data_IF_949872465170
#
_entry.id   IF_949872465170
#
_cell.length_a   1.000
_cell.length_b   1.000
_cell.length_c   1.000
_cell.angle_alpha   90.00
_cell.angle_beta   90.00
_cell.angle_gamma   90.00
#
_symmetry.space_group_name_H-M   'P 1'
#
loop_
_entity.id
_entity.type
_entity.pdbx_description
1 polymer ?
#
# COMPACT_ATOMS: atom_id res chain seq x y z
N UNK A 1 -20.02 -16.19 -38.81
CA UNK A 1 -18.56 -15.60 -39.02
C UNK A 1 -18.36 -14.16 -38.02
N UNK A 2 -19.41 -13.71 -37.86
CA UNK A 2 -19.45 -12.48 -37.27
C UNK A 2 -19.81 -12.66 -35.88
N UNK A 3 -20.54 -13.33 -35.00
CA UNK A 3 -20.72 -13.91 -34.02
C UNK A 3 -19.66 -14.80 -33.24
N UNK A 4 -18.90 -15.36 -34.20
CA UNK A 4 -17.40 -15.86 -33.23
C UNK A 4 -16.65 -14.64 -33.69
N UNK A 5 -16.13 -13.64 -33.97
CA UNK A 5 -15.38 -12.62 -34.13
C UNK A 5 -16.28 -11.79 -32.69
N UNK A 6 -16.96 -11.69 -32.95
CA UNK A 6 -17.99 -10.60 -32.12
C UNK A 6 -17.35 -11.61 -30.70
N UNK A 7 -17.68 -13.09 -30.38
CA UNK A 7 -17.41 -13.54 -29.01
C UNK A 7 -15.77 -13.65 -28.63
N UNK A 8 -15.09 -13.77 -29.58
CA UNK A 8 -14.00 -13.35 -29.44
C UNK A 8 -13.41 -12.17 -29.00
N UNK A 9 -13.83 -11.10 -29.62
CA UNK A 9 -13.47 -10.09 -29.28
C UNK A 9 -14.21 -9.56 -27.56
N UNK A 10 -15.48 -9.76 -27.20
CA UNK A 10 -15.52 -10.00 -25.80
C UNK A 10 -14.66 -10.58 -25.26
N UNK A 11 -14.36 -12.03 -25.18
CA UNK A 11 -12.94 -12.57 -24.52
C UNK A 11 -11.95 -11.88 -24.47
N UNK A 12 -11.47 -11.46 -25.39
CA UNK A 12 -10.33 -10.59 -25.83
C UNK A 12 -10.61 -9.63 -25.03
N UNK A 13 -12.07 -8.67 -25.02
CA UNK A 13 -12.10 -7.78 -24.02
C UNK A 13 -11.77 -7.48 -22.79
N UNK A 14 -12.86 -8.64 -22.12
CA UNK A 14 -12.51 -9.12 -20.92
C UNK A 14 -11.33 -9.50 -20.45
N UNK A 15 -10.15 -10.26 -21.05
CA UNK A 15 -9.07 -10.95 -20.93
C UNK A 15 -8.12 -9.64 -20.86
N UNK A 16 -8.08 -8.33 -21.85
CA UNK A 16 -7.32 -7.17 -21.44
C UNK A 16 -8.15 -6.70 -20.23
N UNK A 17 -8.94 -6.31 -19.83
CA UNK A 17 -9.43 -5.44 -18.68
C UNK A 17 -8.69 -6.14 -17.40
N UNK A 18 -8.75 -7.73 -17.66
CA UNK A 18 -8.05 -8.16 -16.52
C UNK A 18 -6.58 -8.25 -16.31
N UNK A 19 -6.00 -7.86 -17.51
CA UNK A 19 -4.58 -7.58 -17.37
C UNK A 19 -4.26 -6.23 -16.96
N UNK A 20 -4.91 -5.11 -17.79
CA UNK A 20 -5.18 -3.78 -17.31
C UNK A 20 -4.75 -3.39 -16.11
N UNK A 21 -5.45 -4.13 -15.31
CA UNK A 21 -5.57 -4.25 -13.51
C UNK A 21 -4.18 -4.70 -13.29
N UNK A 22 -3.36 -5.68 -13.98
CA UNK A 22 -1.96 -5.71 -13.33
C UNK A 22 -0.62 -4.66 -13.38
N UNK A 23 -1.45 -3.97 -14.87
CA UNK A 23 -0.28 -2.98 -15.13
C UNK A 23 0.61 -1.73 -14.13
N UNK A 24 -0.38 -1.73 -13.15
CA UNK A 24 -0.16 -1.30 -11.69
C UNK A 24 1.20 -1.03 -11.39
N UNK A 25 2.03 -2.11 -12.03
CA UNK A 25 3.70 -2.40 -11.65
C UNK A 25 4.34 -2.34 -12.32
N UNK A 26 3.84 -2.08 -13.53
CA UNK A 26 4.79 -2.24 -15.18
C UNK A 26 5.04 -0.33 -15.65
N UNK A 27 6.02 -0.13 -16.27
CA UNK A 27 7.05 1.32 -16.46
C UNK A 27 5.78 2.18 -17.39
N UNK A 28 6.12 3.07 -16.90
CA UNK A 28 4.87 4.22 -17.46
C UNK A 28 4.90 4.28 -18.91
N UNK A 29 5.65 3.84 -20.04
CA UNK A 29 5.66 3.73 -21.44
C UNK A 29 5.11 2.63 -21.69
N UNK A 30 5.20 1.33 -21.16
CA UNK A 30 4.79 0.22 -21.26
C UNK A 30 3.36 -0.31 -21.08
N UNK A 31 2.81 0.86 -20.10
CA UNK A 31 1.18 1.01 -19.23
C UNK A 31 0.60 1.50 -20.61
N UNK A 32 1.19 2.61 -21.05
CA UNK A 32 0.64 3.42 -21.80
C UNK A 32 0.20 3.07 -23.25
N UNK A 33 1.63 2.09 -23.89
CA UNK A 33 1.34 1.35 -24.62
C UNK A 33 -0.55 0.04 -24.72
N UNK A 34 0.15 -0.30 -23.98
CA UNK A 34 -1.00 -1.57 -23.50
C UNK A 34 -2.36 -0.47 -23.48
N UNK A 35 -2.68 0.61 -23.02
CA UNK A 35 -3.93 1.19 -22.49
C UNK A 35 -4.17 1.76 -23.95
N UNK A 36 -3.60 2.06 -24.82
CA UNK A 36 -3.94 2.59 -25.99
C UNK A 36 -4.46 1.49 -26.97
N UNK A 37 -3.78 0.02 -27.06
CA UNK A 37 -4.00 -1.18 -27.60
C UNK A 37 -5.61 -1.74 -27.41
N UNK A 38 -5.63 -0.96 -25.84
CA UNK A 38 -6.86 -1.77 -24.94
C UNK A 38 -8.29 -0.46 -25.17
N UNK A 39 -7.77 0.23 -25.57
CA UNK A 39 -8.93 1.08 -26.02
C UNK A 39 -9.13 1.40 -27.65
N UNK A 40 -8.40 0.93 -28.51
CA UNK A 40 -8.40 0.48 -30.03
C UNK A 40 -9.44 -0.95 -29.96
N UNK A 41 -9.13 -1.47 -29.10
CA UNK A 41 -9.66 -3.12 -29.16
C UNK A 41 -11.09 -2.86 -28.73
N UNK A 42 -11.58 -1.78 -27.32
CA UNK A 42 -12.71 -1.50 -27.18
C UNK A 42 -13.52 -0.48 -28.04
N UNK A 43 -13.20 0.44 -29.29
CA UNK A 43 -13.84 1.22 -29.94
C UNK A 43 -13.98 0.22 -30.98
N UNK A 44 -13.00 -0.66 -31.91
CA UNK A 44 -13.44 -1.73 -32.73
C UNK A 44 -14.27 -2.88 -32.38
N UNK A 45 -14.43 -3.42 -30.97
CA UNK A 45 -15.41 -4.30 -30.45
C UNK A 45 -17.12 -3.93 -30.29
N UNK A 46 -17.05 -2.30 -29.81
CA UNK A 46 -18.27 -1.51 -29.43
C UNK A 46 -19.10 -1.03 -31.12
N UNK A 47 -18.20 -0.68 -32.31
CA UNK A 47 -18.44 -0.65 -33.44
C UNK A 47 -18.77 -1.83 -34.35
N UNK A 48 -18.71 -2.84 -33.63
CA UNK A 48 -19.01 -4.29 -34.53
C UNK A 48 -19.69 -5.29 -33.60
N UNK A 49 -20.45 -4.70 -32.16
CA UNK A 49 -21.34 -5.15 -32.00
C UNK A 49 -22.95 -4.26 -31.95
N UNK A 50 -22.51 -2.67 -32.60
CA UNK A 50 -23.55 -1.79 -32.73
C UNK A 50 -23.58 -0.93 -31.39
N UNK A 51 -23.88 0.28 -31.60
CA UNK A 51 -23.34 1.23 -30.61
C UNK A 51 -24.03 0.96 -29.12
N UNK A 52 -25.24 0.78 -29.27
CA UNK A 52 -26.35 0.23 -28.30
C UNK A 52 -25.58 -0.71 -27.33
N UNK A 53 -24.76 -1.83 -28.29
CA UNK A 53 -25.18 -3.03 -27.45
C UNK A 53 -23.46 -3.14 -26.79
N UNK A 54 -22.70 -2.95 -27.54
CA UNK A 54 -21.01 -2.80 -27.32
C UNK A 54 -21.14 -1.43 -26.29
N UNK A 55 -21.76 -0.24 -25.86
CA UNK A 55 -21.85 0.75 -24.80
C UNK A 55 -21.93 -0.11 -23.49
N UNK A 56 -23.40 -1.11 -23.35
CA UNK A 56 -23.37 -2.02 -22.80
C UNK A 56 -22.72 -3.26 -22.21
N UNK A 57 -22.60 -3.80 -22.66
CA UNK A 57 -21.31 -4.58 -22.83
C UNK A 57 -20.24 -3.87 -21.93
N UNK A 58 -19.54 -2.92 -22.58
CA UNK A 58 -18.30 -2.18 -22.14
C UNK A 58 -18.61 -1.74 -20.72
N UNK A 59 -19.82 -0.87 -20.66
CA UNK A 59 -20.22 -0.30 -19.18
C UNK A 59 -20.09 -1.55 -18.01
N UNK A 60 -20.96 -2.58 -18.19
CA UNK A 60 -21.21 -3.61 -17.58
C UNK A 60 -19.87 -4.30 -16.97
N UNK A 61 -19.17 -4.45 -18.12
CA UNK A 61 -17.41 -5.47 -17.84
C UNK A 61 -16.85 -4.20 -16.75
N UNK A 62 -17.27 -3.23 -17.09
CA UNK A 62 -16.18 -2.09 -16.12
C UNK A 62 -17.01 -2.08 -14.92
N UNK A 63 -17.88 -2.24 -14.76
CA UNK A 63 -19.32 -1.91 -13.31
C UNK A 63 -18.36 -3.21 -12.84
N UNK A 64 -18.82 -4.63 -13.08
CA UNK A 64 -18.10 -6.04 -12.65
C UNK A 64 -16.87 -5.95 -12.39
N UNK A 65 -15.96 -5.25 -12.97
CA UNK A 65 -14.22 -5.45 -12.92
C UNK A 65 -14.30 -4.71 -11.94
N UNK A 66 -14.99 -3.33 -11.71
CA UNK A 66 -15.06 -2.11 -10.16
C UNK A 66 -15.19 -3.04 -9.35
N UNK A 67 -16.26 -3.88 -8.92
CA UNK A 67 -17.10 -4.62 -7.56
C UNK A 67 -16.20 -5.56 -7.11
N UNK A 68 -15.46 -6.25 -8.49
CA UNK A 68 -14.73 -7.16 -8.28
C UNK A 68 -13.50 -6.89 -7.72
N UNK A 69 -12.73 -5.60 -8.10
CA UNK A 69 -11.56 -5.21 -7.74
C UNK A 69 -12.13 -4.66 -6.23
N UNK A 70 -13.30 -4.03 -5.59
CA UNK A 70 -13.51 -3.48 -4.36
C UNK A 70 -13.53 -4.72 -3.38
N UNK A 71 -14.58 -5.35 -4.15
CA UNK A 71 -14.34 -7.08 -2.95
C UNK A 71 -12.83 -7.18 -2.41
N UNK A 72 -12.11 -7.56 -3.62
CA UNK A 72 -10.68 -7.87 -3.24
C UNK A 72 -10.08 -7.29 -2.16
N UNK A 73 -10.08 -5.43 -2.70
CA UNK A 73 -9.58 -4.99 -1.43
C UNK A 73 -10.14 -5.04 -0.17
N UNK A 74 -11.34 -5.13 -0.19
CA UNK A 74 -11.97 -5.17 1.73
C UNK A 74 -11.71 -6.62 2.01
N UNK A 75 -11.43 -8.04 0.88
CA UNK A 75 -10.77 -9.13 1.75
C UNK A 75 -9.07 -8.66 1.84
N UNK A 76 -8.75 -8.14 0.85
CA UNK A 76 -7.30 -7.80 1.64
C UNK A 76 -7.16 -7.15 2.91
N UNK A 77 -7.91 -6.08 2.95
CA UNK A 77 -7.96 -4.93 4.18
C UNK A 77 -8.07 -5.97 5.25
N UNK A 78 -9.46 -7.14 5.50
CA UNK A 78 -9.90 -7.74 6.10
C UNK A 78 -8.99 -8.97 6.78
N UNK A 79 -8.19 -9.77 5.93
CA UNK A 79 -7.36 -10.73 5.98
C UNK A 79 -6.11 -9.85 6.74
N UNK A 80 -5.43 -8.98 6.50
CA UNK A 80 -4.39 -7.40 7.49
C UNK A 80 -4.80 -7.99 8.93
N UNK A 81 -6.15 -7.37 8.86
CA UNK A 81 -6.46 -7.16 10.33
C UNK A 81 -6.36 -8.26 11.38
N UNK A 82 -7.36 -9.30 10.35
CA UNK A 82 -7.36 -10.55 11.19
C UNK A 82 -6.07 -11.46 11.38
N UNK A 83 -4.96 -10.79 10.66
CA UNK A 83 -3.54 -11.56 11.25
C UNK A 83 -2.83 -10.57 12.11
N UNK A 84 -2.91 -9.26 12.08
CA UNK A 84 -2.74 -8.45 12.84
C UNK A 84 -3.26 -9.16 14.26
N UNK A 85 -4.72 -9.33 14.17
CA UNK A 85 -4.92 -9.43 15.67
C UNK A 85 -4.77 -10.97 16.30
N UNK A 86 -5.01 -11.47 15.31
CA UNK A 86 -3.96 -13.26 15.78
C UNK A 86 -3.08 -12.91 16.45
N UNK A 87 -1.89 -12.15 15.66
CA UNK A 87 -0.37 -11.84 15.98
C UNK A 87 -0.30 -10.87 17.47
N UNK A 88 -1.30 -9.89 17.94
CA UNK A 88 -1.35 -9.09 18.68
C UNK A 88 -2.22 -9.77 19.79
N UNK A 89 -2.78 -11.08 19.86
CA UNK A 89 -3.62 -11.73 20.71
C UNK A 89 -5.03 -10.87 21.50
N UNK A 90 -5.66 -10.63 20.18
CA UNK A 90 -6.42 -9.71 20.32
C UNK A 90 -7.65 -10.12 19.10
N UNK A 91 -8.74 -9.42 19.71
CA UNK A 91 -10.35 -10.19 18.06
C UNK A 91 -10.09 -8.86 17.31
N UNK A 92 -10.46 -9.65 16.39
CA UNK A 92 -10.74 -8.82 14.77
C UNK A 92 -11.40 -7.31 15.27
N UNK A 93 -12.38 -7.70 15.81
CA UNK A 93 -13.45 -6.85 16.07
C UNK A 93 -12.37 -5.06 16.86
N UNK A 94 -11.55 -5.34 17.86
CA UNK A 94 -10.42 -4.59 18.16
C UNK A 94 -9.71 -3.92 16.75
N UNK A 95 -9.07 -4.51 16.61
CA UNK A 95 -8.22 -4.15 15.32
C UNK A 95 -9.08 -3.11 14.24
N UNK A 96 -10.02 -3.70 14.15
CA UNK A 96 -10.87 -3.23 12.99
C UNK A 96 -11.60 -1.64 13.74
N UNK A 97 -11.51 -1.72 15.02
CA UNK A 97 -12.27 -0.22 15.55
C UNK A 97 -10.56 0.67 16.07
N UNK A 98 -9.63 0.11 16.13
CA UNK A 98 -8.14 0.83 15.58
C UNK A 98 -7.87 1.16 14.51
N UNK A 99 -8.04 0.29 13.71
CA UNK A 99 -8.18 0.78 12.09
C UNK A 99 -8.93 2.45 11.91
N UNK A 100 -10.17 2.01 12.23
CA UNK A 100 -11.19 3.28 12.28
C UNK A 100 -10.61 4.56 12.93
N UNK A 101 -10.28 4.18 13.84
CA UNK A 101 -9.68 5.34 14.74
C UNK A 101 -8.70 6.16 14.64
N UNK A 102 -7.62 5.29 14.32
CA UNK A 102 -6.41 5.89 13.03
C UNK A 102 -6.90 6.82 11.81
N UNK A 103 -7.85 6.18 10.88
CA UNK A 103 -8.37 6.89 10.35
C UNK A 103 -8.98 8.04 10.33
N UNK A 104 -9.65 7.87 11.69
CA UNK A 104 -10.70 9.54 11.97
C UNK A 104 -9.45 10.63 12.29
N UNK A 105 -8.41 9.97 13.12
CA UNK A 105 -7.53 11.35 13.05
C UNK A 105 -7.59 12.20 12.08
N UNK A 106 -7.52 11.84 10.71
CA UNK A 106 -7.38 12.47 9.16
C UNK A 106 -6.24 12.89 8.91
N UNK A 107 -4.89 13.35 9.80
CA UNK A 107 -3.65 13.97 9.43
C UNK A 107 -3.22 12.95 7.90
N UNK A 108 -2.09 12.31 8.98
CA UNK A 108 -1.30 11.22 7.85
C UNK A 108 -2.10 10.10 7.03
N UNK A 109 -3.20 9.81 7.70
CA UNK A 109 -3.43 8.32 7.86
C UNK A 109 -5.09 9.06 6.46
N UNK A 110 -5.03 10.42 5.79
CA UNK A 110 -5.76 10.60 4.87
C UNK A 110 -4.72 10.20 3.19
N UNK A 111 -4.03 10.29 3.30
CA UNK A 111 -3.01 10.07 2.30
C UNK A 111 -2.46 9.12 2.17
N UNK A 112 -2.50 8.03 3.53
CA UNK A 112 -1.78 6.65 3.50
C UNK A 112 -2.81 5.75 2.88
N UNK A 113 -3.61 5.46 3.30
CA UNK A 113 -4.72 5.11 2.94
C UNK A 113 -5.60 3.85 3.36
N UNK A 114 -6.72 2.96 3.61
CA UNK A 114 -7.32 1.72 4.01
C UNK A 114 -6.38 0.80 4.41
N UNK A 115 -5.84 0.41 2.94
CA UNK A 115 -4.78 -1.05 3.19
C UNK A 115 -3.48 -0.67 4.05
N UNK A 116 -2.77 0.64 3.30
CA UNK A 116 -1.86 0.56 3.91
C UNK A 116 -1.61 0.99 5.78
N UNK A 117 -2.81 1.41 6.18
CA UNK A 117 -3.42 1.67 7.21
C UNK A 117 -3.38 0.19 8.69
N UNK A 118 -3.69 -1.08 7.32
CA UNK A 118 -4.31 -2.07 7.61
C UNK A 118 -2.52 -2.81 7.51
N UNK A 119 -1.59 -2.71 6.81
CA UNK A 119 -0.56 -2.73 6.22
C UNK A 119 0.19 -2.45 7.74
N UNK A 120 0.42 -1.23 7.74
CA UNK A 120 1.44 -1.00 9.29
C UNK A 120 1.05 -1.65 10.80
N UNK A 121 -0.81 -1.74 10.66
CA UNK A 121 -0.96 -2.27 12.06
C UNK A 121 -0.36 -4.15 11.65
N UNK A 122 -0.69 -4.50 10.96
CA UNK A 122 0.03 -5.64 10.67
C UNK A 122 1.31 -5.96 10.73
N UNK A 123 2.02 -5.19 10.18
CA UNK A 123 3.65 -4.94 10.68
C UNK A 123 3.81 -5.16 12.21
N UNK A 124 3.56 -3.95 12.76
CA UNK A 124 3.96 -3.64 14.21
C UNK A 124 3.14 -4.62 15.08
N UNK A 125 1.75 -5.28 14.70
CA UNK A 125 1.69 -6.58 15.35
C UNK A 125 2.52 -7.80 15.57
N UNK A 126 3.09 -7.59 13.79
CA UNK A 126 3.77 -9.15 14.18
C UNK A 126 5.30 -9.01 14.77
N UNK A 127 5.26 -7.41 15.17
CA UNK A 127 6.16 -6.94 16.16
C UNK A 127 6.14 -7.32 17.53
N UNK A 128 5.21 -7.76 18.08
CA UNK A 128 4.59 -8.25 19.25
C UNK A 128 4.37 -6.91 19.84
N UNK A 129 3.93 -5.73 19.08
CA UNK A 129 3.27 -4.54 19.82
C UNK A 129 1.70 -4.91 20.05
N UNK A 130 1.59 -4.72 20.88
CA UNK A 130 -0.16 -3.92 21.50
C UNK A 130 -0.80 -3.30 20.84
N UNK A 131 -2.34 -3.21 20.73
CA UNK A 131 -3.42 -2.16 20.58
C UNK A 131 -2.89 -0.73 20.33
N UNK A 132 -2.51 -0.88 22.31
CA UNK A 132 -2.20 0.75 22.64
C UNK A 132 -0.98 1.32 22.13
N UNK A 133 -0.22 0.20 22.20
CA UNK A 133 1.27 0.77 21.26
C UNK A 133 1.24 1.39 19.79
N UNK A 134 0.35 0.21 19.58
CA UNK A 134 0.44 0.92 17.58
C UNK A 134 -0.49 2.22 17.62
N UNK A 135 -1.44 2.32 18.30
CA UNK A 135 -1.92 3.40 18.27
C UNK A 135 -1.34 4.66 18.40
N UNK A 136 -0.14 4.71 19.53
CA UNK A 136 0.64 5.69 19.53
C UNK A 136 2.27 5.79 18.53
N UNK A 137 2.33 4.33 17.74
CA UNK A 137 3.84 4.49 17.13
C UNK A 137 3.15 4.55 15.32
N UNK A 138 1.63 4.21 15.20
CA UNK A 138 1.16 4.28 13.65
C UNK A 138 1.04 5.96 13.24
N UNK A 139 0.94 7.01 14.02
CA UNK A 139 1.17 8.34 13.27
C UNK A 139 2.04 9.06 12.86
N UNK A 140 3.46 8.51 13.84
CA UNK A 140 5.04 9.19 13.85
C UNK A 140 5.24 8.25 12.65
N UNK A 141 5.13 7.16 11.92
CA UNK A 141 5.32 6.17 10.91
C UNK A 141 4.37 6.72 9.97
N UNK A 142 2.99 6.78 9.82
CA UNK A 142 2.68 7.43 8.91
C UNK A 142 3.09 8.40 7.97
N UNK A 143 3.41 9.73 9.44
CA UNK A 143 3.86 11.07 8.86
C UNK A 143 4.69 10.58 8.18
N UNK A 144 6.35 10.24 9.19
CA UNK A 144 7.23 10.05 7.99
C UNK A 144 7.43 9.31 6.70
N UNK A 145 5.85 8.46 6.54
CA UNK A 145 5.88 7.69 5.42
C UNK A 145 5.38 9.31 4.34
N UNK A 146 4.46 9.57 4.76
CA UNK A 146 3.63 10.63 3.92
C UNK A 146 4.53 11.79 3.52
N UNK A 147 5.79 11.92 4.01
CA UNK A 147 6.96 13.20 3.75
C UNK A 147 7.91 12.37 2.91
N UNK A 148 8.49 11.02 3.56
CA UNK A 148 9.55 10.39 2.68
C UNK A 148 9.40 9.13 1.78
N UNK A 149 8.63 9.18 1.74
CA UNK A 149 7.67 7.60 0.78
C UNK A 149 8.59 6.39 1.09
N UNK A 150 9.34 6.32 2.36
CA UNK A 150 10.13 4.96 2.31
C UNK A 150 9.42 3.71 2.06
N UNK A 151 9.95 1.99 1.44
CA UNK A 151 9.42 1.46 1.58
C UNK A 151 8.46 0.83 3.07
N UNK A 152 7.21 0.36 3.39
CA UNK A 152 6.88 0.89 4.22
C UNK A 152 7.13 -0.58 5.63
N UNK A 153 7.20 -1.87 4.74
CA UNK A 153 7.63 -3.19 5.84
C UNK A 153 9.26 -2.70 6.64
N UNK A 154 10.34 -2.29 5.72
CA UNK A 154 11.40 -2.18 5.80
C UNK A 154 11.31 -0.71 6.79
N UNK A 155 10.96 0.46 6.78
CA UNK A 155 10.65 1.19 7.97
C UNK A 155 9.73 1.34 8.56
N UNK A 156 9.06 0.51 9.00
CA UNK A 156 8.35 0.22 9.99
C UNK A 156 9.32 -1.13 10.55
N UNK A 157 10.18 -1.56 10.23
CA UNK A 157 11.17 -2.65 10.63
C UNK A 157 12.28 -1.73 11.41
N UNK A 158 12.58 -0.91 10.95
CA UNK A 158 14.20 0.13 11.35
C UNK A 158 13.60 1.23 12.15
N UNK A 159 12.34 1.55 12.07
CA UNK A 159 11.62 2.38 13.35
C UNK A 159 11.16 1.34 14.59
N UNK A 160 10.60 0.37 14.36
CA UNK A 160 10.37 -0.25 15.83
C UNK A 160 11.82 -0.77 16.41
N UNK A 161 12.89 -1.15 15.70
CA UNK A 161 14.06 -1.78 15.71
C UNK A 161 14.40 -0.27 16.57
N UNK A 162 15.02 1.10 16.36
CA UNK A 162 15.03 2.07 16.49
C UNK A 162 14.98 1.95 17.74
N UNK A 163 13.40 2.53 18.23
CA UNK A 163 12.48 2.65 19.45
C UNK A 163 13.14 1.38 20.57
N UNK A 164 12.98 0.57 19.98
CA UNK A 164 14.00 -0.62 21.20
C UNK A 164 15.36 -0.63 21.46
N UNK A 165 15.92 0.00 20.65
CA UNK A 165 17.97 0.04 20.73
C UNK A 165 17.58 1.66 21.47
N UNK A 166 16.74 2.37 21.38
CA UNK A 166 17.06 3.78 22.67
C UNK A 166 16.19 3.12 23.61
N UNK A 167 15.47 2.05 23.76
CA UNK A 167 14.99 1.60 24.43
C UNK A 167 13.19 2.96 25.34
N UNK A 168 13.24 3.47 24.02
CA UNK A 168 11.67 4.14 24.26
C UNK A 168 10.27 3.74 24.13
N UNK A 169 9.83 4.17 25.09
CA UNK A 169 8.12 3.53 24.95
C UNK A 169 7.44 3.98 23.60
N UNK A 170 6.44 3.50 23.43
CA UNK A 170 5.54 3.59 22.18
C UNK A 170 4.99 4.92 22.27
N UNK A 171 4.91 5.83 23.26
CA UNK A 171 4.41 6.96 23.61
C UNK A 171 5.71 8.11 23.30
N UNK A 172 7.05 8.11 22.77
CA UNK A 172 7.57 8.44 22.54
C UNK A 172 8.03 8.51 21.00
N UNK A 173 6.98 7.67 20.07
CA UNK A 173 7.20 7.87 18.84
C UNK A 173 7.28 9.03 17.90
N UNK A 174 6.62 9.89 18.57
CA UNK A 174 6.67 11.43 17.85
C UNK A 174 7.49 12.25 18.10
N UNK A 175 8.03 11.97 19.17
CA UNK A 175 9.53 12.49 19.48
C UNK A 175 10.31 12.31 18.82
N UNK A 176 10.62 10.62 18.51
CA UNK A 176 11.63 10.06 17.67
C UNK A 176 11.52 11.00 16.04
N UNK A 177 10.24 10.71 15.89
CA UNK A 177 10.28 11.11 14.71
C UNK A 177 10.35 12.34 13.72
N UNK A 178 9.88 13.25 15.25
CA UNK A 178 10.89 14.38 15.22
C UNK A 178 12.00 14.94 14.54
N UNK A 179 13.29 13.60 15.56
CA UNK A 179 14.40 13.93 15.72
C UNK A 179 14.64 13.44 14.30
N UNK A 180 14.54 12.65 13.93
CA UNK A 180 14.60 11.81 12.74
C UNK A 180 14.07 12.72 11.20
N UNK A 181 12.86 13.53 11.41
CA UNK A 181 12.73 15.04 10.12
C UNK A 181 13.88 15.82 10.58
N UNK A 182 14.25 16.37 11.48
CA UNK A 182 15.17 17.28 11.72
C UNK A 182 16.48 16.74 11.27
N UNK A 183 16.82 15.68 11.44
CA UNK A 183 18.21 15.10 11.10
C UNK A 183 18.18 14.70 9.40
N UNK A 184 17.21 14.40 8.88
CA UNK A 184 16.99 14.47 7.66
C UNK A 184 17.13 15.80 7.05
N UNK A 185 16.39 16.68 7.74
CA UNK A 185 16.25 18.20 6.86
C UNK A 185 18.03 18.73 6.98
N UNK A 186 18.40 19.06 8.30
CA UNK A 186 19.79 19.10 8.46
C UNK A 186 21.50 18.20 7.98
N UNK A 187 21.08 17.11 7.02
CA UNK A 187 21.53 16.36 6.68
C UNK A 187 21.75 16.17 5.24
N UNK A 188 22.79 16.33 4.37
CA UNK A 188 22.87 16.22 3.00
C UNK A 188 22.68 14.41 2.95
N UNK A 189 22.39 13.65 3.67
CA UNK A 189 22.51 12.28 3.74
C UNK A 189 20.48 12.03 3.13
N UNK A 190 20.23 11.34 2.59
CA UNK A 190 18.96 10.87 2.43
C UNK A 190 18.35 10.66 4.09
N UNK A 191 16.76 10.59 3.89
CA UNK A 191 15.99 9.50 5.29
C UNK A 191 17.07 8.18 5.54
N UNK A 192 16.41 7.58 4.29
CA UNK A 192 17.40 6.38 4.94
C UNK A 192 18.67 5.97 5.81
N UNK A 193 19.77 7.19 5.00
CA UNK A 193 20.91 7.09 5.61
C UNK A 193 21.05 7.48 6.73
N UNK A 194 19.77 8.57 6.83
CA UNK A 194 19.78 8.79 8.46
C UNK A 194 19.13 7.76 9.13
N UNK A 195 18.18 7.30 8.96
CA UNK A 195 17.59 6.12 9.81
C UNK A 195 18.67 4.74 10.01
N UNK A 196 19.62 4.49 9.49
CA UNK A 196 20.26 3.67 9.49
C UNK A 196 21.90 4.02 10.24
N UNK A 197 22.15 5.23 9.96
CA UNK A 197 23.26 5.90 10.87
C UNK A 197 22.53 6.02 12.32
N UNK A 198 21.03 6.40 12.38
CA UNK A 198 21.10 6.41 13.92
C UNK A 198 20.69 4.98 14.12
N UNK A 199 20.06 4.07 13.41
CA UNK A 199 20.31 2.61 14.19
C UNK A 199 22.05 1.76 14.35
N UNK A 200 22.78 2.18 13.30
CA UNK A 200 23.85 2.01 13.73
C UNK A 200 24.95 2.73 14.92
N UNK A 201 24.45 3.89 15.29
CA UNK A 201 25.03 4.47 16.57
C UNK A 201 24.57 4.20 17.89
N UNK A 202 23.71 3.19 17.92
CA UNK A 202 22.92 2.83 18.76
C UNK A 202 23.13 0.83 18.69
N UNK A 203 23.45 0.62 18.03
CA UNK A 203 23.95 -1.10 17.80
C UNK A 203 24.73 -1.02 16.65
N UNK A 204 25.92 -0.67 16.94
CA UNK A 204 27.61 -0.98 15.71
C UNK A 204 27.35 -2.26 15.29
N UNK A 205 27.65 -2.65 15.86
CA UNK A 205 27.61 -4.72 15.08
C UNK A 205 26.59 -4.92 14.46
N UNK A 206 25.39 -3.82 14.15
CA UNK A 206 24.23 -4.62 12.57
C UNK A 206 24.93 -4.56 11.60
N UNK A 207 25.21 -5.36 10.97
CA UNK A 207 25.39 -5.61 9.36
C UNK A 207 24.40 -4.26 8.62
N UNK A 208 25.03 -3.34 8.09
CA UNK A 208 24.78 -2.77 7.15
C UNK A 208 23.89 -2.94 5.86
N UNK A 209 22.86 -2.88 5.94
CA UNK A 209 22.27 -2.98 4.80
C UNK A 209 22.85 -2.19 3.70
N UNK A 210 23.70 -2.87 3.05
CA UNK A 210 24.52 -2.18 1.62
C UNK A 210 23.46 -2.01 1.00
N UNK A 211 23.55 -0.78 0.49
CA UNK A 211 22.15 -0.36 -0.19
C UNK A 211 21.80 -1.28 -1.81
N UNK A 212 20.33 -1.57 -1.52
CA UNK A 212 19.97 -2.08 -3.39
C UNK A 212 20.48 -1.39 -3.98
N UNK A 213 21.28 -1.70 -4.83
CA UNK A 213 21.23 -1.00 -6.08
C UNK A 213 19.95 -0.13 -6.79
N UNK A 214 19.78 0.77 -7.35
CA UNK A 214 18.61 1.61 -7.50
C UNK A 214 18.24 0.27 -8.99
N UNK A 215 17.11 -0.17 -8.79
CA UNK A 215 16.60 -0.75 -9.94
C UNK A 215 15.07 -0.02 -10.13
#
# INVERSE_FOLDING_TARGET
>A
METFLALVGVILYLATLWTGFRKVQLGSHVSAALFIIELVLTVIAVGQLGWRLGLITVGGANLIALIASSVRLAFQHDDLLTYAATQAGTSRTEMKALAVRLRRQRKAFSVFGSIRTAQLISYLSQRSRNVAEIEQMAPAIATLWVIHRPELESFTSDYDRLMRLWKKPASEAMGIADVLTIASQKSAATFQEVLDAMIGLADPFSPKRVGSPDK
#
